data_IF_857842716856
#
_entry.id   IF_857842716856
#
_cell.length_a   1.000
_cell.length_b   1.000
_cell.length_c   1.000
_cell.angle_alpha   90.00
_cell.angle_beta   90.00
_cell.angle_gamma   90.00
#
_symmetry.space_group_name_H-M   'P 1'
#
loop_
_entity.id
_entity.type
_entity.pdbx_description
1 polymer ?
#
# COMPACT_ATOMS: atom_id res chain seq x y z
N UNK A 1 -44.59 -50.72 48.55
CA UNK A 1 -44.23 -51.75 47.77
C UNK A 1 -42.50 -52.04 47.23
N UNK A 2 -41.69 -53.23 47.93
CA UNK A 2 -40.80 -53.18 47.92
C UNK A 2 -40.68 -54.07 46.43
N UNK A 3 -39.81 -54.54 45.15
CA UNK A 3 -39.08 -55.40 45.04
C UNK A 3 -38.19 -54.91 43.74
N UNK A 4 -36.82 -55.81 44.52
CA UNK A 4 -35.46 -55.71 44.38
C UNK A 4 -35.72 -56.93 42.94
N UNK A 5 -34.33 -56.95 42.58
CA UNK A 5 -33.93 -58.49 41.85
C UNK A 5 -33.29 -57.78 40.55
N UNK A 6 -31.86 -58.41 39.96
CA UNK A 6 -31.02 -59.15 40.59
C UNK A 6 -30.15 -58.82 39.80
N UNK A 7 -28.71 -58.89 40.09
CA UNK A 7 -27.15 -59.41 39.24
C UNK A 7 -27.28 -60.36 38.56
N UNK A 8 -27.03 -60.34 37.41
CA UNK A 8 -26.13 -61.40 36.43
C UNK A 8 -24.60 -61.17 35.99
N UNK A 9 -23.72 -61.47 36.61
CA UNK A 9 -22.43 -61.64 35.78
C UNK A 9 -22.45 -62.83 35.04
N UNK A 10 -21.79 -62.73 34.02
CA UNK A 10 -21.25 -63.58 32.99
C UNK A 10 -20.30 -63.62 31.70
N UNK A 11 -19.01 -63.30 31.81
CA UNK A 11 -18.02 -64.12 31.01
C UNK A 11 -17.40 -63.43 30.18
N UNK A 12 -16.02 -63.34 30.47
CA UNK A 12 -15.42 -62.70 29.61
C UNK A 12 -14.43 -63.36 28.26
N UNK A 13 -14.76 -63.00 27.07
CA UNK A 13 -14.28 -63.89 26.06
C UNK A 13 -12.74 -63.19 25.93
N UNK A 14 -12.00 -63.20 25.80
CA UNK A 14 -10.50 -62.36 25.38
C UNK A 14 -10.63 -62.92 24.12
N UNK A 15 -10.66 -61.83 23.00
CA UNK A 15 -10.39 -62.25 21.41
C UNK A 15 -9.08 -61.28 21.16
N UNK A 16 -7.62 -61.69 21.65
CA UNK A 16 -6.75 -61.08 20.77
C UNK A 16 -6.48 -61.13 19.18
N UNK A 17 -7.18 -59.71 18.86
CA UNK A 17 -7.27 -59.17 16.96
C UNK A 17 -5.74 -58.75 16.93
N UNK A 18 -4.89 -59.16 16.22
CA UNK A 18 -3.53 -58.21 15.39
C UNK A 18 -4.09 -56.84 15.05
N UNK A 19 -3.56 -56.29 15.92
CA UNK A 19 -3.53 -55.02 15.29
C UNK A 19 -2.30 -54.53 14.94
N UNK A 20 -2.53 -54.74 13.26
CA UNK A 20 -1.19 -54.59 12.21
C UNK A 20 -1.67 -52.78 11.99
N UNK A 21 -0.20 -52.42 13.10
CA UNK A 21 -0.22 -50.60 12.92
C UNK A 21 0.51 -50.57 11.32
N UNK A 22 -0.71 -50.02 10.51
CA UNK A 22 0.14 -49.38 9.22
C UNK A 22 0.81 -47.87 9.64
N UNK A 23 1.79 -47.93 9.29
CA UNK A 23 3.00 -46.91 9.66
C UNK A 23 2.22 -45.53 8.42
N UNK A 24 1.29 -44.64 8.94
CA UNK A 24 1.63 -43.22 8.32
C UNK A 24 2.38 -42.37 8.68
N UNK A 25 3.41 -43.05 7.95
CA UNK A 25 4.95 -41.68 8.59
C UNK A 25 5.48 -41.53 6.81
N UNK A 26 4.78 -41.48 5.86
CA UNK A 26 5.07 -40.79 4.82
C UNK A 26 4.66 -39.69 4.13
N UNK A 27 3.41 -38.88 5.01
CA UNK A 27 3.36 -37.54 4.59
C UNK A 27 3.52 -36.27 5.10
N UNK A 28 4.19 -36.49 6.53
CA UNK A 28 4.74 -35.46 7.11
C UNK A 28 6.11 -34.93 7.09
N UNK A 29 6.55 -35.97 6.46
CA UNK A 29 8.53 -35.83 6.13
C UNK A 29 8.42 -35.19 4.64
N UNK A 30 7.42 -35.70 3.31
CA UNK A 30 7.35 -35.01 2.33
C UNK A 30 6.80 -33.18 2.39
N UNK A 31 6.38 -33.51 2.66
CA UNK A 31 5.34 -31.86 3.31
C UNK A 31 6.49 -30.79 4.02
N UNK A 32 7.32 -31.34 5.14
CA UNK A 32 8.19 -30.66 5.91
C UNK A 32 9.83 -30.54 4.81
N UNK A 33 9.74 -31.58 3.79
CA UNK A 33 10.98 -31.22 2.76
C UNK A 33 10.19 -30.36 1.66
N UNK A 34 9.34 -30.50 1.19
CA UNK A 34 8.43 -29.63 0.10
C UNK A 34 8.51 -27.55 0.85
N UNK A 35 8.70 -27.96 1.87
CA UNK A 35 8.24 -26.31 2.81
C UNK A 35 9.89 -26.11 2.93
N UNK A 36 10.75 -27.04 3.14
CA UNK A 36 12.26 -26.30 3.22
C UNK A 36 12.62 -26.13 1.94
N UNK A 37 12.26 -26.98 1.14
CA UNK A 37 13.00 -26.31 -0.19
C UNK A 37 12.37 -25.22 -1.04
N UNK A 38 11.07 -24.81 -0.18
CA UNK A 38 10.41 -23.94 -0.95
C UNK A 38 10.91 -22.55 -0.16
N UNK A 39 10.90 -22.68 0.90
CA UNK A 39 11.83 -21.76 1.89
C UNK A 39 13.16 -21.35 1.84
N UNK A 40 13.87 -22.92 1.36
CA UNK A 40 15.94 -22.25 0.66
C UNK A 40 15.21 -21.34 -0.76
N UNK A 41 14.80 -21.44 -1.49
CA UNK A 41 14.67 -21.11 -2.64
C UNK A 41 14.40 -20.05 -2.50
N UNK A 42 12.95 -19.38 -1.66
CA UNK A 42 12.82 -18.01 -1.62
C UNK A 42 14.10 -17.17 -0.95
N UNK A 43 14.90 -17.64 0.42
CA UNK A 43 15.90 -17.07 1.12
C UNK A 43 16.92 -16.95 -0.29
N UNK A 44 17.29 -17.79 -1.35
CA UNK A 44 18.27 -17.31 -2.58
C UNK A 44 18.03 -16.63 -3.41
N UNK A 45 16.76 -15.91 -3.68
CA UNK A 45 16.24 -15.22 -4.60
C UNK A 45 16.25 -13.50 -3.61
N UNK A 46 14.93 -13.75 -2.77
CA UNK A 46 14.69 -12.81 -2.01
C UNK A 46 16.04 -12.32 -1.09
N UNK A 47 16.21 -11.04 -0.79
CA UNK A 47 17.10 -10.72 0.16
C UNK A 47 16.29 -10.37 1.58
N UNK A 48 16.71 -10.23 2.66
CA UNK A 48 16.17 -9.87 4.01
C UNK A 48 17.35 -8.40 3.61
N UNK A 49 15.94 -7.07 3.79
CA UNK A 49 16.72 -5.92 3.84
C UNK A 49 16.79 -5.47 4.56
N UNK A 50 17.82 -4.37 4.65
CA UNK A 50 18.43 -3.24 5.93
C UNK A 50 17.28 -2.32 5.29
N UNK A 51 16.13 -2.19 6.21
CA UNK A 51 15.25 -1.16 6.09
C UNK A 51 16.02 0.20 7.42
N UNK A 52 16.00 1.32 6.40
CA UNK A 52 16.65 2.30 7.49
C UNK A 52 15.61 2.88 8.70
N UNK A 53 14.19 2.83 8.42
CA UNK A 53 13.21 3.14 9.55
C UNK A 53 13.01 1.58 10.51
N UNK A 54 13.81 1.97 11.52
CA UNK A 54 13.36 1.23 12.32
C UNK A 54 11.95 0.95 13.35
N UNK A 55 11.74 0.01 14.10
CA UNK A 55 10.97 -0.26 14.71
C UNK A 55 11.07 0.55 15.77
N UNK A 56 9.76 1.30 16.59
CA UNK A 56 10.04 1.87 17.81
C UNK A 56 9.20 1.30 18.59
N UNK A 57 9.51 0.40 19.99
CA UNK A 57 8.90 -0.02 20.54
C UNK A 57 7.82 0.67 21.18
N UNK A 58 7.91 2.10 21.63
CA UNK A 58 6.40 2.81 21.85
C UNK A 58 5.64 2.74 20.99
N UNK A 59 5.51 2.88 20.03
CA UNK A 59 4.66 3.23 18.23
C UNK A 59 4.13 1.15 18.65
N UNK A 60 5.15 0.44 18.85
CA UNK A 60 4.13 -0.88 18.80
C UNK A 60 3.39 -0.66 19.99
N UNK A 61 3.52 -0.63 21.21
CA UNK A 61 2.72 -0.56 22.35
C UNK A 61 1.41 0.35 22.12
N UNK A 62 1.42 1.28 21.93
CA UNK A 62 0.60 1.89 21.18
C UNK A 62 -0.54 1.24 20.27
N UNK A 63 0.16 0.64 19.26
CA UNK A 63 -0.74 -0.27 18.28
C UNK A 63 -1.59 -1.47 19.09
N UNK A 64 -0.60 -2.11 19.94
CA UNK A 64 -0.96 -2.92 20.57
C UNK A 64 -2.47 -2.20 21.62
N UNK A 65 -2.55 -1.54 22.35
CA UNK A 65 -3.62 -0.57 22.85
C UNK A 65 -4.95 -0.41 22.20
N UNK A 66 -4.65 0.12 20.79
CA UNK A 66 -5.58 0.68 20.13
C UNK A 66 -5.94 -0.55 19.46
N UNK A 67 -5.54 -1.91 18.96
CA UNK A 67 -6.11 -2.93 18.63
C UNK A 67 -6.82 -3.97 19.61
N UNK A 68 -6.71 -3.65 21.15
CA UNK A 68 -7.43 -4.00 22.39
C UNK A 68 -8.85 -3.46 22.44
N UNK A 69 -9.18 -2.28 21.94
CA UNK A 69 -9.83 -1.23 22.04
C UNK A 69 -10.78 -1.34 21.25
N UNK A 70 -10.28 -1.22 20.04
CA UNK A 70 -10.80 -1.52 18.78
C UNK A 70 -12.54 -2.33 18.16
N UNK A 71 -13.53 -1.85 18.07
CA UNK A 71 -14.36 -2.78 17.13
C UNK A 71 -14.14 -3.82 15.92
N UNK A 72 -14.36 -4.48 15.91
CA UNK A 72 -14.29 -4.89 14.30
C UNK A 72 -14.62 -4.19 13.58
N UNK A 73 -15.37 -3.39 13.52
CA UNK A 73 -16.13 -2.85 12.93
C UNK A 73 -15.24 -1.61 12.16
N UNK A 74 -14.57 -0.82 13.30
CA UNK A 74 -13.82 -0.11 13.50
C UNK A 74 -12.15 -0.43 13.10
N UNK A 75 -12.08 -1.87 12.59
CA UNK A 75 -10.84 -2.03 12.33
C UNK A 75 -10.70 -2.43 10.50
N UNK A 76 -12.03 -2.98 10.73
CA UNK A 76 -12.42 -2.91 9.27
C UNK A 76 -12.54 -1.84 8.24
N UNK A 77 -13.04 -0.32 8.75
CA UNK A 77 -13.23 1.20 8.79
C UNK A 77 -11.41 1.65 8.08
N UNK A 78 -10.83 1.13 9.24
CA UNK A 78 -9.36 1.52 8.70
C UNK A 78 -8.47 0.98 7.22
N UNK A 79 -9.22 -0.51 7.18
CA UNK A 79 -8.98 -1.12 5.82
C UNK A 79 -9.73 -0.74 4.32
N UNK A 80 -10.38 0.36 4.54
CA UNK A 80 -11.65 0.91 3.28
C UNK A 80 -11.04 2.62 3.30
N UNK A 81 -10.85 2.36 1.86
CA UNK A 81 -10.26 4.07 1.20
C UNK A 81 -11.04 3.95 0.18
N UNK A 82 -12.18 4.99 0.41
CA UNK A 82 -12.98 5.39 -0.99
C UNK A 82 -12.43 6.63 -1.35
N UNK A 83 -13.33 7.10 -2.67
CA UNK A 83 -13.07 8.05 -3.62
C UNK A 83 -13.64 9.43 -2.86
N UNK A 84 -13.44 10.68 -2.93
CA UNK A 84 -13.93 11.93 -2.41
C UNK A 84 -15.52 12.29 -2.82
N UNK A 85 -15.35 11.73 -4.25
CA UNK A 85 -16.48 11.66 -5.08
C UNK A 85 -17.83 10.83 -4.42
N UNK A 86 -17.56 9.57 -4.15
CA UNK A 86 -18.46 8.55 -3.52
C UNK A 86 -18.43 8.72 -1.54
N UNK A 87 -18.08 9.67 -1.00
CA UNK A 87 -18.57 9.78 0.21
C UNK A 87 -18.86 10.97 0.73
N UNK A 88 -19.34 11.35 1.41
CA UNK A 88 -19.49 12.41 2.60
C UNK A 88 -18.65 12.42 3.93
N UNK A 89 -18.71 13.68 4.21
CA UNK A 89 -18.02 14.03 5.78
C UNK A 89 -18.92 13.40 6.66
N UNK A 90 -19.94 13.30 6.73
CA UNK A 90 -20.90 12.03 7.54
C UNK A 90 -21.04 10.97 6.85
N UNK A 91 -20.45 10.30 6.03
CA UNK A 91 -19.71 9.18 5.67
C UNK A 91 -18.78 8.86 6.66
N UNK A 92 -17.49 9.81 6.65
CA UNK A 92 -16.37 9.73 7.70
C UNK A 92 -16.54 9.42 8.80
N UNK A 93 -17.64 10.65 9.40
CA UNK A 93 -17.84 10.70 10.56
C UNK A 93 -18.52 9.26 11.37
N UNK A 94 -19.69 8.67 10.48
CA UNK A 94 -20.25 7.20 10.39
C UNK A 94 -19.39 6.42 10.41
N UNK A 95 -18.44 6.08 9.53
CA UNK A 95 -17.71 4.85 9.66
C UNK A 95 -16.50 4.86 10.25
N UNK A 96 -15.50 6.27 10.18
CA UNK A 96 -14.11 6.46 10.50
C UNK A 96 -13.24 5.40 9.87
N UNK A 97 -12.94 6.26 8.38
CA UNK A 97 -12.35 5.48 7.24
C UNK A 97 -10.76 5.69 7.74
N UNK A 98 -10.31 4.74 7.14
CA UNK A 98 -8.41 4.93 8.09
C UNK A 98 -8.00 6.28 6.69
N UNK A 99 -8.03 5.97 5.78
CA UNK A 99 -7.63 6.82 4.76
C UNK A 99 -8.98 7.00 3.19
N UNK A 100 -9.03 8.17 2.68
CA UNK A 100 -9.63 8.36 1.65
C UNK A 100 -8.96 8.54 0.11
N UNK A 101 -9.32 8.83 -0.73
CA UNK A 101 -8.23 9.71 -1.98
C UNK A 101 -8.90 10.48 -2.88
N UNK A 102 -8.60 10.89 -3.77
CA UNK A 102 -8.85 11.60 -5.00
C UNK A 102 -8.35 11.02 -6.23
N UNK A 103 -9.28 10.69 -6.68
CA UNK A 103 -9.08 10.32 -8.17
C UNK A 103 -8.71 11.00 -9.47
N UNK A 104 -7.86 11.21 -10.35
CA UNK A 104 -7.65 11.62 -11.57
C UNK A 104 -8.80 12.67 -11.99
N UNK A 105 -9.05 13.78 -12.06
CA UNK A 105 -10.51 14.47 -12.21
C UNK A 105 -11.37 14.55 -11.00
N UNK A 106 -11.02 13.73 -9.87
CA UNK A 106 -12.00 14.80 -8.60
C UNK A 106 -11.47 15.74 -7.63
N UNK A 107 -12.00 16.42 -7.86
CA UNK A 107 -11.21 18.08 -7.28
C UNK A 107 -12.86 18.17 -5.57
N UNK A 108 -12.27 18.53 -4.84
CA UNK A 108 -12.92 19.57 -3.91
C UNK A 108 -14.78 20.28 -4.58
N UNK A 109 -15.69 19.92 -3.98
CA UNK A 109 -16.72 20.43 -4.25
C UNK A 109 -17.03 19.96 -6.15
N UNK A 110 -16.24 19.33 -6.65
CA UNK A 110 -16.46 18.79 -8.41
C UNK A 110 -15.81 19.80 -9.25
N UNK A 111 -15.05 21.00 -8.50
CA UNK A 111 -14.47 22.08 -8.74
C UNK A 111 -13.14 21.63 -8.93
N UNK A 112 -12.51 21.50 -10.59
CA UNK A 112 -11.30 21.76 -11.22
C UNK A 112 -10.56 22.92 -10.86
N UNK A 113 -11.18 24.02 -10.08
CA UNK A 113 -10.54 25.54 -10.46
C UNK A 113 -10.22 25.76 -8.51
N UNK A 114 -10.43 24.52 -8.06
CA UNK A 114 -10.85 24.36 -6.49
C UNK A 114 -9.34 24.84 -6.25
N UNK A 115 -9.18 26.09 -5.19
CA UNK A 115 -8.03 26.80 -4.29
C UNK A 115 -7.35 26.20 -3.71
N UNK A 116 -5.91 26.01 -3.47
CA UNK A 116 -5.35 25.13 -2.68
C UNK A 116 -6.45 25.15 -0.90
N UNK A 117 -6.79 26.37 -0.45
CA UNK A 117 -7.44 26.85 0.69
C UNK A 117 -8.54 25.83 0.54
N UNK A 118 -9.44 25.50 -0.85
CA UNK A 118 -10.60 24.25 -0.52
C UNK A 118 -10.30 23.35 -0.38
N UNK A 119 -8.95 23.00 -0.94
CA UNK A 119 -8.64 21.67 -0.53
C UNK A 119 -8.54 21.11 1.00
N UNK A 120 -7.53 22.54 1.77
CA UNK A 120 -7.60 22.35 3.03
C UNK A 120 -8.78 22.10 3.69
N UNK A 121 -9.74 23.02 2.88
CA UNK A 121 -11.14 22.66 3.94
C UNK A 121 -12.02 21.39 3.49
N UNK A 122 -11.61 21.31 2.75
CA UNK A 122 -12.00 19.35 2.66
C UNK A 122 -11.34 18.87 3.47
N UNK A 123 -10.20 18.75 4.06
CA UNK A 123 -9.02 17.90 4.41
C UNK A 123 -9.23 18.21 5.78
N UNK A 124 -9.67 19.27 6.63
CA UNK A 124 -9.96 19.88 7.73
C UNK A 124 -11.41 19.05 7.93
N UNK A 125 -12.35 19.08 7.18
CA UNK A 125 -13.67 18.75 7.69
C UNK A 125 -13.87 16.90 7.62
N UNK A 126 -12.56 16.40 6.68
CA UNK A 126 -12.69 15.02 6.87
C UNK A 126 -11.71 14.61 7.78
N UNK A 127 -11.31 15.13 8.62
CA UNK A 127 -9.89 15.09 9.55
C UNK A 127 -10.66 15.24 10.94
N UNK A 128 -11.72 16.42 11.21
CA UNK A 128 -12.44 16.38 12.12
C UNK A 128 -13.85 15.69 12.14
N UNK A 129 -14.19 15.21 11.07
CA UNK A 129 -15.04 14.23 11.45
C UNK A 129 -14.43 12.50 11.50
N UNK A 130 -13.26 12.30 10.86
CA UNK A 130 -12.74 10.99 11.95
C UNK A 130 -12.63 10.82 12.82
N UNK A 131 -12.07 11.80 13.81
CA UNK A 131 -11.90 11.68 15.26
C UNK A 131 -13.35 12.18 16.19
N UNK A 132 -14.15 12.73 15.41
CA UNK A 132 -15.61 12.83 16.22
C UNK A 132 -16.09 11.62 16.60
N UNK A 133 -15.51 10.90 17.77
CA UNK A 133 -16.28 9.38 18.67
C UNK A 133 -17.55 9.48 18.65
N UNK A 134 -18.45 10.67 18.62
CA UNK A 134 -19.79 10.85 19.01
C UNK A 134 -20.58 9.58 18.40
N UNK A 135 -20.31 9.06 16.90
CA UNK A 135 -20.89 7.99 15.99
C UNK A 135 -20.15 6.74 16.22
N UNK A 136 -19.09 6.65 15.48
CA UNK A 136 -18.23 5.15 15.48
C UNK A 136 -17.62 5.04 16.88
N UNK A 137 -17.42 5.88 17.91
CA UNK A 137 -16.57 5.75 18.74
C UNK A 137 -14.94 5.15 18.92
N UNK A 138 -14.39 6.14 17.63
CA UNK A 138 -13.27 6.12 17.13
C UNK A 138 -12.96 7.51 17.16
N UNK A 139 -11.51 7.81 17.54
CA UNK A 139 -10.53 9.15 17.51
C UNK A 139 -9.02 9.09 16.59
N UNK A 140 -9.36 7.80 15.93
CA UNK A 140 -8.32 7.68 14.82
C UNK A 140 -8.39 8.51 13.90
N UNK A 141 -7.07 9.62 13.00
CA UNK A 141 -7.07 9.88 12.24
C UNK A 141 -7.02 9.82 10.98
N UNK A 142 -7.98 10.19 9.96
CA UNK A 142 -8.19 9.68 8.93
C UNK A 142 -6.49 10.16 7.74
N UNK A 143 -6.75 9.90 6.76
CA UNK A 143 -5.33 10.54 5.93
C UNK A 143 -6.09 10.31 4.18
N UNK A 144 -5.20 11.65 3.75
CA UNK A 144 -5.68 11.66 2.27
C UNK A 144 -4.27 11.25 1.50
N UNK A 145 -5.27 10.29 0.66
CA UNK A 145 -4.06 10.06 -0.35
C UNK A 145 -4.40 10.55 -1.86
N UNK A 146 -3.24 10.72 -2.33
CA UNK A 146 -3.19 11.42 -4.14
C UNK A 146 -2.34 11.07 -4.87
N UNK A 147 -2.61 10.82 -6.11
CA UNK A 147 -1.31 10.98 -7.20
C UNK A 147 -0.71 12.28 -7.35
N UNK A 148 0.64 12.04 -7.27
CA UNK A 148 1.52 13.12 -7.94
C UNK A 148 3.12 12.77 -7.81
N UNK A 149 2.64 12.40 -9.26
CA UNK A 149 3.91 10.82 -9.64
C UNK A 149 5.10 12.17 -10.09
N UNK A 150 4.70 13.15 -10.86
CA UNK A 150 5.91 13.96 -11.27
C UNK A 150 5.34 15.64 -10.97
N UNK A 151 5.00 15.90 -10.04
CA UNK A 151 4.68 16.75 -9.21
C UNK A 151 2.79 17.32 -8.69
N UNK A 152 2.41 18.09 -8.07
CA UNK A 152 1.32 18.13 -7.37
C UNK A 152 0.12 18.46 -9.03
N UNK A 153 -0.61 17.29 -10.06
CA UNK A 153 -0.73 17.63 -11.20
C UNK A 153 -2.43 18.00 -10.93
N UNK A 154 -2.86 17.92 -9.66
CA UNK A 154 -4.53 18.20 -9.28
C UNK A 154 -4.63 19.51 -9.30
N UNK A 155 -3.97 20.42 -8.47
CA UNK A 155 -4.00 21.31 -8.58
C UNK A 155 -3.38 22.59 -9.58
N UNK A 156 -4.25 23.31 -10.25
CA UNK A 156 -4.05 24.52 -11.30
C UNK A 156 -2.78 25.55 -10.53
N UNK A 157 -2.04 25.80 -11.61
CA UNK A 157 -0.74 26.50 -11.45
C UNK A 157 0.35 25.65 -10.04
N UNK A 158 0.26 24.10 -9.76
CA UNK A 158 1.35 23.74 -9.65
C UNK A 158 2.32 23.46 -10.40
N UNK A 159 3.94 22.85 -9.59
CA UNK A 159 5.17 22.78 -10.44
C UNK A 159 4.47 21.33 -11.30
N UNK A 160 4.98 21.15 -12.38
CA UNK A 160 4.74 19.84 -12.93
C UNK A 160 6.07 19.83 -13.31
N UNK A 161 6.97 18.36 -13.75
CA UNK A 161 7.89 17.82 -13.91
C UNK A 161 8.10 17.19 -15.24
N UNK A 162 9.22 16.94 -16.33
CA UNK A 162 9.05 15.54 -17.10
C UNK A 162 8.38 14.40 -16.56
N UNK A 163 7.63 13.82 -17.36
CA UNK A 163 7.35 12.26 -17.33
C UNK A 163 8.32 11.76 -16.76
N UNK A 164 8.37 10.22 -15.88
CA UNK A 164 9.40 9.69 -15.56
C UNK A 164 10.34 8.94 -16.38
N UNK A 165 10.05 8.92 -17.74
CA UNK A 165 10.96 8.37 -18.83
C UNK A 165 11.84 9.58 -19.01
N UNK A 166 11.71 10.98 -18.85
CA UNK A 166 12.13 12.02 -19.58
C UNK A 166 13.40 12.17 -18.09
N UNK A 167 12.95 12.12 -17.37
CA UNK A 167 13.70 11.93 -15.79
C UNK A 167 14.45 10.78 -15.80
N UNK A 168 14.74 10.06 -15.94
CA UNK A 168 15.41 8.86 -16.56
C UNK A 168 16.17 9.02 -16.62
N UNK A 169 16.05 9.87 -18.54
CA UNK A 169 17.21 10.64 -19.69
C UNK A 169 18.41 11.03 -18.63
N UNK A 170 17.99 11.99 -17.52
CA UNK A 170 18.30 12.61 -17.24
C UNK A 170 19.73 12.10 -16.11
N UNK A 171 19.68 11.14 -15.64
CA UNK A 171 19.77 10.41 -15.15
C UNK A 171 21.10 11.09 -13.44
N UNK A 172 20.14 11.70 -13.12
CA UNK A 172 20.75 12.82 -12.14
C UNK A 172 19.97 12.07 -10.70
N UNK A 173 20.48 11.50 -9.71
CA UNK A 173 19.47 11.04 -8.68
C UNK A 173 19.44 12.12 -7.55
N UNK A 174 20.06 13.44 -6.90
CA UNK A 174 20.23 14.35 -6.56
C UNK A 174 18.56 15.33 -6.88
N UNK A 175 19.19 15.44 -8.52
CA UNK A 175 17.37 16.48 -8.84
C UNK A 175 16.30 15.58 -8.42
N UNK A 176 16.44 14.46 -8.70
CA UNK A 176 14.95 13.77 -8.34
C UNK A 176 14.49 13.87 -7.14
N UNK A 177 15.51 13.16 -5.65
CA UNK A 177 15.67 14.13 -4.58
C UNK A 177 14.67 15.70 -4.54
N UNK A 178 14.97 16.03 -5.35
CA UNK A 178 15.05 17.72 -4.67
C UNK A 178 13.50 17.98 -5.73
N UNK A 179 12.97 17.12 -6.41
CA UNK A 179 11.61 17.25 -7.27
C UNK A 179 10.70 16.67 -6.23
N UNK A 180 11.44 15.41 -5.86
CA UNK A 180 9.93 14.97 -4.68
C UNK A 180 10.05 15.84 -3.45
N UNK A 181 10.46 16.63 -3.28
CA UNK A 181 10.94 17.82 -1.98
C UNK A 181 10.06 18.45 -2.34
N UNK A 182 10.14 18.97 -3.34
CA UNK A 182 9.31 20.34 -3.98
C UNK A 182 7.47 19.16 -4.17
N UNK A 183 7.59 18.38 -4.57
CA UNK A 183 6.35 17.73 -4.86
C UNK A 183 5.70 17.55 -3.34
N UNK A 184 6.35 17.10 -2.18
CA UNK A 184 6.08 17.10 -1.20
C UNK A 184 4.92 18.30 -0.39
N UNK A 185 6.20 19.33 -0.89
CA UNK A 185 5.75 20.82 -0.02
C UNK A 185 4.05 21.45 -0.97
N UNK A 186 4.15 21.15 -1.83
CA UNK A 186 2.98 21.73 -3.01
C UNK A 186 1.75 20.96 -2.54
N UNK A 187 2.42 19.08 -2.20
CA UNK A 187 1.00 18.26 -1.81
C UNK A 187 0.46 18.68 -0.36
N UNK A 188 1.43 19.11 1.08
CA UNK A 188 1.14 19.64 2.18
C UNK A 188 0.47 20.91 1.72
N UNK A 189 0.57 21.67 1.05
CA UNK A 189 -0.11 22.86 0.59
C UNK A 189 -1.87 22.89 0.86
N UNK A 190 -2.00 21.71 0.32
CA UNK A 190 -3.47 21.29 -0.25
C UNK A 190 -4.11 20.31 1.03
N UNK A 191 -2.75 20.55 2.69
CA UNK A 191 -3.56 19.09 3.43
C UNK A 191 -3.47 18.11 3.12
N UNK A 192 -2.73 17.25 2.05
CA UNK A 192 -2.31 15.89 1.48
C UNK A 192 -1.67 15.04 2.76
N UNK A 193 -1.66 13.96 3.08
CA UNK A 193 -0.63 13.82 3.89
C UNK A 193 0.09 12.58 2.93
N UNK A 194 -0.39 11.58 1.88
CA UNK A 194 -0.08 10.97 1.48
C UNK A 194 0.35 10.84 -0.20
N UNK A 195 1.39 10.05 -0.27
CA UNK A 195 1.31 10.14 -2.14
C UNK A 195 1.67 9.20 -2.79
N UNK A 196 1.00 8.61 -3.87
CA UNK A 196 0.98 7.24 -4.75
C UNK A 196 2.45 7.46 -5.84
N UNK A 197 3.51 7.46 -5.32
CA UNK A 197 4.89 7.94 -5.71
C UNK A 197 5.83 7.45 -4.97
N UNK A 198 6.69 6.56 -5.61
CA UNK A 198 7.02 6.68 -6.94
C UNK A 198 6.45 5.36 -7.41
N UNK A 199 6.47 5.89 -8.90
CA UNK A 199 6.31 4.60 -9.77
C UNK A 199 7.66 4.24 -10.00
N UNK A 200 8.06 2.63 -10.03
CA UNK A 200 9.28 1.85 -9.94
C UNK A 200 9.12 0.91 -11.09
N UNK A 201 8.30 0.72 -12.29
CA UNK A 201 8.17 -0.06 -13.28
C UNK A 201 9.35 -0.30 -14.03
N UNK A 202 10.06 -1.10 -14.34
CA UNK A 202 10.98 -1.31 -15.06
C UNK A 202 10.55 -1.66 -16.43
N UNK A 203 10.30 -0.70 -17.54
CA UNK A 203 10.53 -1.22 -18.77
C UNK A 203 10.62 -1.95 -19.19
N UNK A 204 10.01 -3.51 -19.67
CA UNK A 204 11.03 -4.36 -21.27
C UNK A 204 9.88 -4.70 -22.31
N UNK A 205 8.87 -3.23 -22.94
CA UNK A 205 8.21 -3.53 -23.61
C UNK A 205 7.40 -2.12 -24.02
N UNK A 206 8.29 -1.18 -25.02
CA UNK A 206 7.90 0.40 -25.04
C UNK A 206 6.06 0.14 -26.14
N UNK A 207 5.42 -0.65 -26.13
CA UNK A 207 4.11 -1.20 -26.30
C UNK A 207 3.44 -0.96 -25.23
N UNK A 208 3.60 -1.10 -24.33
CA UNK A 208 3.47 -0.44 -22.85
C UNK A 208 2.36 1.07 -22.72
N UNK A 209 1.62 0.61 -22.41
CA UNK A 209 0.15 2.52 -22.66
C UNK A 209 1.42 3.48 -21.35
N UNK A 210 1.77 2.90 -20.37
CA UNK A 210 2.03 2.93 -19.33
C UNK A 210 3.62 3.16 -19.00
N UNK A 211 4.75 3.11 -20.00
CA UNK A 211 5.98 3.64 -20.40
C UNK A 211 6.41 4.95 -20.11
N UNK A 212 5.62 5.50 -20.22
CA UNK A 212 5.97 7.24 -19.79
C UNK A 212 6.16 7.15 -18.18
N UNK A 213 5.41 6.54 -17.49
CA UNK A 213 5.89 6.57 -16.09
C UNK A 213 6.58 5.57 -15.41
N UNK A 214 7.47 4.96 -16.03
CA UNK A 214 9.16 4.10 -15.74
C UNK A 214 10.06 5.26 -16.18
N UNK A 215 11.02 5.04 -15.16
CA UNK A 215 11.96 5.81 -15.22
C UNK A 215 12.85 5.17 -16.58
N UNK A 216 13.02 3.72 -16.46
CA UNK A 216 14.46 3.39 -17.46
C UNK A 216 14.06 2.10 -17.25
N UNK A 217 14.53 1.61 -18.93
CA UNK A 217 14.79 -0.28 -18.67
C UNK A 217 15.90 -0.98 -17.91
N UNK A 218 16.74 -0.09 -17.58
CA UNK A 218 17.59 -0.57 -16.62
C UNK A 218 17.16 -0.47 -14.79
N UNK A 219 17.28 -1.81 -14.50
CA UNK A 219 16.49 -1.51 -12.67
C UNK A 219 17.70 -1.08 -11.87
N UNK A 220 19.00 -0.84 -12.21
CA UNK A 220 19.81 0.17 -11.48
C UNK A 220 19.44 2.02 -11.25
N UNK A 221 18.74 2.20 -12.57
CA UNK A 221 18.32 3.65 -12.41
C UNK A 221 17.08 3.63 -11.71
N UNK A 222 16.23 2.75 -11.84
CA UNK A 222 14.82 2.74 -11.07
C UNK A 222 15.22 2.75 -9.82
N UNK A 223 15.94 1.41 -9.24
CA UNK A 223 16.73 1.70 -8.04
C UNK A 223 16.41 2.78 -6.78
N UNK A 224 18.07 3.00 -7.35
CA UNK A 224 18.59 4.55 -7.09
C UNK A 224 17.77 5.86 -7.61
N UNK A 225 16.82 5.71 -8.09
CA UNK A 225 15.86 6.97 -8.29
C UNK A 225 14.74 6.61 -7.32
N UNK A 226 14.26 5.33 -7.26
CA UNK A 226 12.78 4.80 -5.54
C UNK A 226 13.84 5.55 -4.25
N UNK A 227 14.94 4.75 -4.11
CA UNK A 227 15.30 5.61 -2.74
C UNK A 227 15.12 7.19 -3.13
N UNK A 228 16.00 7.59 -3.92
CA UNK A 228 16.01 9.17 -4.01
C UNK A 228 14.04 9.74 -3.86
N UNK A 229 13.61 9.19 -4.49
CA UNK A 229 12.14 9.44 -4.32
C UNK A 229 11.15 9.57 -3.22
N UNK A 230 11.62 8.75 -2.32
CA UNK A 230 11.37 8.29 -1.45
C UNK A 230 11.74 8.98 0.14
N UNK A 231 12.99 9.19 -0.17
CA UNK A 231 14.06 10.53 0.80
C UNK A 231 13.34 12.07 0.59
N UNK A 232 13.41 12.10 -0.51
CA UNK A 232 12.57 13.59 -0.89
C UNK A 232 11.11 13.73 -0.68
N UNK A 233 10.22 12.74 -0.87
CA UNK A 233 9.14 12.61 -0.10
C UNK A 233 8.72 12.68 1.29
N UNK A 234 9.56 11.60 1.90
CA UNK A 234 9.06 11.64 3.24
C UNK A 234 10.02 11.56 4.52
N UNK A 235 11.29 12.35 3.59
CA UNK A 235 13.07 12.55 4.64
C UNK A 235 13.52 11.42 4.74
N UNK A 236 14.88 11.47 5.18
CA UNK A 236 15.77 10.61 5.50
C UNK A 236 15.55 9.85 7.07
N UNK A 237 15.73 9.06 7.47
CA UNK A 237 15.33 8.12 8.59
C UNK A 237 16.20 8.70 9.74
N UNK A 238 17.95 9.08 9.49
CA UNK A 238 18.35 9.67 10.06
C UNK A 238 18.15 11.33 10.36
N UNK A 239 17.16 11.77 9.92
CA UNK A 239 16.87 13.18 9.36
C UNK A 239 15.44 13.74 9.81
N UNK A 240 15.08 14.12 8.66
CA UNK A 240 13.82 14.95 8.81
C UNK A 240 12.59 13.89 8.66
N UNK A 241 12.47 12.84 8.82
CA UNK A 241 11.65 11.05 8.37
C UNK A 241 9.91 11.61 9.00
N UNK A 242 9.12 11.93 7.79
CA UNK A 242 7.57 12.16 7.98
C UNK A 242 7.47 13.60 9.17
N UNK A 243 8.12 14.30 8.90
CA UNK A 243 8.22 15.42 9.73
C UNK A 243 6.76 16.21 8.94
N UNK A 244 7.02 18.03 9.65
CA UNK A 244 5.85 18.76 9.18
C UNK A 244 6.00 19.33 8.08
N UNK A 245 7.31 18.53 7.03
CA UNK A 245 7.53 19.27 5.51
C UNK A 245 7.71 17.75 4.58
N UNK A 246 7.10 16.72 4.98
CA UNK A 246 7.31 15.49 4.53
C UNK A 246 6.02 14.93 4.21
N UNK A 247 5.70 14.18 3.45
CA UNK A 247 4.29 12.95 3.33
C UNK A 247 4.58 11.62 3.05
N UNK A 248 3.90 10.92 3.28
CA UNK A 248 4.11 9.60 3.28
C UNK A 248 4.28 9.03 1.77
N UNK A 249 5.17 8.03 1.46
CA UNK A 249 4.99 7.72 -0.27
C UNK A 249 4.76 6.15 0.09
N UNK A 250 4.71 6.22 -1.43
CA UNK A 250 4.50 4.58 -1.35
C UNK A 250 4.84 4.03 -2.99
N UNK A 251 5.24 3.41 -3.21
CA UNK A 251 6.43 2.37 -4.06
C UNK A 251 5.30 1.54 -5.05
N UNK A 252 5.34 1.77 -6.21
CA UNK A 252 4.23 1.39 -6.89
C UNK A 252 4.76 0.85 -8.75
N UNK A 253 4.23 -0.30 -8.94
CA UNK A 253 3.12 -1.46 -8.95
C UNK A 253 3.56 -2.52 -8.37
N UNK A 254 3.63 -3.10 -7.56
CA UNK A 254 4.43 -3.99 -7.10
C UNK A 254 3.14 -5.29 -7.65
N UNK A 255 3.59 -6.14 -8.48
CA UNK A 255 5.15 -6.16 -9.02
C UNK A 255 5.28 -6.94 -10.39
N UNK A 256 6.28 -5.88 -11.78
CA UNK A 256 6.47 -6.55 -12.96
C UNK A 256 5.45 -6.03 -14.07
N UNK A 257 4.32 -4.87 -13.31
CA UNK A 257 3.80 -4.14 -14.43
C UNK A 257 4.32 -4.10 -15.76
N UNK A 258 5.79 -3.18 -15.41
CA UNK A 258 6.48 -2.90 -16.95
C UNK A 258 7.10 -4.24 -17.58
N UNK A 259 6.40 -4.95 -17.57
CA UNK A 259 7.11 -6.32 -18.32
C UNK A 259 6.40 -7.47 -18.24
N UNK A 260 4.87 -6.75 -18.80
CA UNK A 260 3.64 -7.81 -18.88
C UNK A 260 3.58 -8.14 -20.58
N UNK A 261 3.31 -9.58 -21.17
CA UNK A 261 3.91 -10.51 -22.03
C UNK A 261 3.08 -8.89 -23.34
N UNK A 262 3.67 -8.53 -24.48
CA UNK A 262 3.52 -7.84 -25.37
C UNK A 262 2.90 -6.27 -25.14
N UNK A 263 3.27 -6.49 -24.01
CA UNK A 263 3.49 -4.77 -23.47
C UNK A 263 1.34 -4.42 -23.25
N UNK A 264 0.60 -5.75 -23.07
CA UNK A 264 -0.48 -5.67 -22.44
C UNK A 264 -0.68 -5.19 -20.98
N UNK A 265 -1.22 -3.74 -20.84
CA UNK A 265 -1.85 -2.95 -19.39
C UNK A 265 -2.73 -4.20 -19.06
N UNK A 266 -2.06 -4.34 -17.27
CA UNK A 266 -2.64 -5.06 -16.79
C UNK A 266 -2.74 -6.30 -16.68
N UNK A 267 -1.72 -7.11 -18.13
CA UNK A 267 -1.94 -8.27 -18.35
C UNK A 267 -1.20 -9.24 -17.77
N UNK A 268 0.16 -10.27 -18.25
CA UNK A 268 0.71 -11.55 -17.37
C UNK A 268 1.78 -10.73 -17.54
N UNK A 269 2.82 -10.66 -16.78
CA UNK A 269 3.83 -11.40 -16.61
C UNK A 269 4.57 -12.75 -16.42
N UNK A 270 5.33 -12.76 -17.42
CA UNK A 270 5.69 -14.94 -17.15
C UNK A 270 6.95 -15.38 -16.84
N UNK A 271 7.88 -14.01 -16.45
CA UNK A 271 9.01 -13.71 -16.05
C UNK A 271 9.16 -15.19 -14.76
N UNK A 272 10.24 -15.54 -15.27
CA UNK A 272 11.08 -16.51 -13.84
C UNK A 272 10.98 -15.58 -12.69
N UNK A 273 10.95 -16.21 -11.50
CA UNK A 273 11.00 -15.53 -10.23
C UNK A 273 12.41 -14.83 -9.82
N UNK A 274 13.45 -15.33 -10.67
CA UNK A 274 14.69 -14.66 -10.25
C UNK A 274 15.01 -13.12 -11.39
N UNK A 275 14.34 -13.42 -13.08
CA UNK A 275 14.31 -11.83 -13.31
C UNK A 275 13.18 -11.53 -12.97
N UNK A 276 11.98 -11.55 -12.05
CA UNK A 276 11.34 -10.82 -11.59
C UNK A 276 12.12 -10.40 -10.70
N UNK A 277 13.02 -10.82 -9.51
CA UNK A 277 13.61 -10.23 -8.87
C UNK A 277 14.73 -9.14 -9.59
N UNK A 278 15.79 -9.87 -10.49
CA UNK A 278 16.70 -9.20 -10.80
C UNK A 278 16.34 -7.89 -11.68
N UNK A 279 15.10 -7.63 -12.29
CA UNK A 279 14.59 -6.95 -13.00
C UNK A 279 13.67 -5.98 -12.40
N UNK A 280 12.00 -6.31 -11.81
CA UNK A 280 11.37 -5.97 -11.72
C UNK A 280 11.10 -5.37 -9.88
N UNK A 281 12.18 -6.38 -9.20
CA UNK A 281 12.17 -6.06 -7.67
C UNK A 281 12.64 -5.02 -7.11
N UNK A 282 13.93 -4.34 -8.38
CA UNK A 282 15.24 -3.39 -7.90
C UNK A 282 14.60 -2.16 -7.60
N UNK A 283 13.17 -1.55 -7.86
CA UNK A 283 12.84 -0.05 -7.44
C UNK A 283 12.29 -0.41 -6.15
N UNK A 284 11.54 -1.87 -5.76
CA UNK A 284 11.51 -1.84 -4.16
C UNK A 284 12.66 -2.21 -3.31
N UNK A 285 13.74 -2.90 -3.35
CA UNK A 285 14.71 -2.63 -3.28
C UNK A 285 15.26 -1.50 -2.76
N UNK A 286 15.18 -0.54 -3.42
CA UNK A 286 16.22 0.92 -3.18
C UNK A 286 14.69 1.33 -2.28
N UNK A 287 13.86 1.45 -2.78
CA UNK A 287 12.62 2.63 -2.42
C UNK A 287 12.31 1.82 -0.88
N UNK A 288 12.54 0.33 -0.24
CA UNK A 288 12.06 0.05 0.99
C UNK A 288 13.13 -0.11 1.49
N UNK A 289 14.45 0.20 0.99
CA UNK A 289 15.67 0.39 1.84
C UNK A 289 15.98 1.51 2.39
N UNK A 290 15.49 2.70 1.97
CA UNK A 290 15.26 3.96 2.09
C UNK A 290 14.04 4.02 3.29
N UNK A 291 13.20 3.49 3.23
CA UNK A 291 11.82 2.97 4.28
C UNK A 291 10.77 3.90 4.00
N UNK A 292 10.54 3.26 2.26
CA UNK A 292 8.95 3.58 2.20
C UNK A 292 7.74 3.27 2.88
N UNK A 293 6.77 3.60 3.50
CA UNK A 293 6.05 3.35 4.27
C UNK A 293 5.09 2.53 4.20
N UNK A 294 4.72 2.85 2.55
CA UNK A 294 3.15 2.21 1.14
C UNK A 294 4.31 1.11 0.66
N UNK A 295 3.62 0.08 -0.16
CA UNK A 295 3.26 -0.38 -1.02
C UNK A 295 2.09 -0.57 -2.13
N UNK A 296 1.79 -0.41 -3.43
CA UNK A 296 0.79 -0.90 -4.12
C UNK A 296 0.91 -1.83 -4.37
N UNK A 297 -0.17 -2.77 -4.47
CA UNK A 297 -0.47 -3.73 -5.64
C UNK A 297 -0.88 -3.48 -6.84
N UNK A 298 0.03 -4.42 -7.62
CA UNK A 298 -0.51 -4.01 -9.24
C UNK A 298 -1.33 -5.12 -9.97
N UNK A 299 -1.91 -4.25 -10.83
CA UNK A 299 -3.38 -4.94 -11.62
C UNK A 299 -2.88 -6.34 -12.43
N UNK A 300 -1.20 -6.27 -12.94
CA UNK A 300 -1.28 -7.54 -13.83
C UNK A 300 -0.92 -8.65 -12.83
N UNK A 301 -0.92 -9.94 -13.59
CA UNK A 301 -0.84 -11.03 -13.26
C UNK A 301 0.62 -11.26 -13.09
N UNK A 302 1.42 -12.26 -11.71
CA UNK A 302 2.23 -13.03 -12.12
C UNK A 302 2.09 -14.51 -12.84
N UNK A 303 2.51 -15.08 -13.76
CA UNK A 303 2.83 -16.63 -14.46
C UNK A 303 1.24 -16.63 -13.46
N UNK A 304 -0.29 -15.86 -14.29
CA UNK A 304 -1.35 -15.87 -14.14
C UNK A 304 -2.32 -15.78 -12.98
N UNK A 305 -1.29 -15.35 -11.97
CA UNK A 305 -2.16 -15.23 -10.71
C UNK A 305 -2.05 -13.83 -10.35
N UNK A 306 -3.39 -13.08 -10.25
CA UNK A 306 -3.03 -11.12 -10.10
C UNK A 306 -2.62 -11.37 -9.27
N UNK A 307 -1.60 -10.22 -9.21
CA UNK A 307 -0.80 -9.51 -7.64
C UNK A 307 -1.90 -9.25 -6.59
N UNK A 308 -2.78 -8.34 -6.50
CA UNK A 308 -4.01 -8.30 -5.55
C UNK A 308 -4.37 -9.50 -4.56
N UNK A 309 -4.14 -10.65 -5.37
CA UNK A 309 -4.89 -11.74 -4.63
C UNK A 309 -3.39 -13.04 -4.47
N UNK A 310 -1.71 -12.75 -4.53
CA UNK A 310 -0.74 -13.24 -4.72
C UNK A 310 -0.42 -13.21 -3.17
N UNK A 311 -0.35 -14.24 -2.68
CA UNK A 311 -0.07 -14.44 -1.57
C UNK A 311 1.43 -14.58 -0.99
N UNK A 312 1.83 -15.41 -1.46
CA UNK A 312 3.79 -15.64 -2.22
C UNK A 312 3.95 -14.35 -2.36
N UNK A 313 3.74 -13.22 -3.46
CA UNK A 313 4.35 -12.00 -3.24
C UNK A 313 3.71 -10.91 -2.22
N UNK A 314 2.72 -11.33 -1.61
CA UNK A 314 2.83 -10.19 -1.17
C UNK A 314 2.71 -10.11 0.57
N UNK A 315 2.76 -11.21 1.00
CA UNK A 315 3.07 -11.91 2.29
C UNK A 315 3.91 -12.06 2.36
N UNK A 316 4.65 -13.35 1.18
CA UNK A 316 5.63 -14.15 2.16
C UNK A 316 7.29 -13.57 1.68
N UNK A 317 6.58 -12.94 0.60
CA UNK A 317 7.89 -12.23 -0.08
C UNK A 317 8.45 -10.34 0.49
N UNK A 318 7.23 -9.81 -0.21
CA UNK A 318 7.42 -8.53 0.21
C UNK A 318 7.41 -8.01 2.25
N UNK A 319 6.34 -8.78 2.90
CA UNK A 319 6.33 -8.60 4.14
C UNK A 319 6.95 -9.41 5.23
N UNK A 320 7.54 -10.82 5.16
CA UNK A 320 8.34 -11.49 5.87
C UNK A 320 9.66 -11.66 5.42
N UNK A 321 9.80 -11.87 4.20
CA UNK A 321 11.28 -11.86 3.49
C UNK A 321 11.94 -10.78 3.70
N UNK A 322 11.27 -9.71 2.73
CA UNK A 322 11.84 -8.65 2.60
C UNK A 322 12.25 -7.56 3.65
N UNK A 323 10.69 -8.32 4.60
CA UNK A 323 10.87 -7.08 6.13
C UNK A 323 9.88 -5.98 5.82
N UNK A 324 9.04 -5.87 5.26
CA UNK A 324 8.37 -4.75 4.48
C UNK A 324 7.59 -4.63 5.89
N UNK A 325 7.51 -3.31 6.98
CA UNK A 325 6.73 -2.94 7.83
C UNK A 325 5.42 -2.37 7.52
N UNK A 326 5.32 -1.50 6.44
CA UNK A 326 4.29 -0.78 6.55
C UNK A 326 3.26 -1.34 5.92
N UNK A 327 2.17 -0.89 5.36
CA UNK A 327 0.96 -1.35 4.62
C UNK A 327 0.80 -1.53 2.92
N UNK A 328 0.45 -2.59 2.59
CA UNK A 328 0.07 -3.03 1.45
C UNK A 328 -1.28 -1.94 1.05
N UNK A 329 -1.87 -1.58 0.23
CA UNK A 329 -2.94 -0.66 -0.58
C UNK A 329 -2.80 -1.50 -1.91
N UNK A 330 -4.13 -1.60 -2.32
CA UNK A 330 -4.95 -2.06 -3.62
C UNK A 330 -4.58 -0.94 -4.17
N UNK A 331 -4.61 -1.14 -5.72
CA UNK A 331 -4.79 -0.17 -6.79
C UNK A 331 -6.37 0.18 -6.99
N UNK A 332 -6.78 0.81 -8.26
CA UNK A 332 -8.39 1.34 -8.35
C UNK A 332 -9.47 0.00 -8.73
N UNK A 333 -9.80 -0.38 -7.69
CA UNK A 333 -10.81 -1.52 -7.31
C UNK A 333 -9.74 -2.80 -7.83
N UNK A 334 -9.04 -2.91 -7.96
CA UNK A 334 -7.99 -4.53 -8.50
C UNK A 334 -8.08 -5.57 -7.85
N UNK A 335 -8.77 -5.76 -6.40
CA UNK A 335 -9.28 -6.40 -5.82
C UNK A 335 -10.37 -7.68 -6.73
N UNK A 336 -11.15 -6.42 -6.98
CA UNK A 336 -12.57 -7.11 -8.09
C UNK A 336 -12.08 -7.61 -9.21
N UNK A 337 -10.59 -7.85 -9.52
CA UNK A 337 -10.02 -8.35 -10.75
C UNK A 337 -9.65 -9.95 -10.69
N UNK A 338 -9.29 -10.04 -9.07
CA UNK A 338 -8.91 -11.54 -8.63
C UNK A 338 -10.03 -12.41 -8.72
N UNK A 339 -9.96 -13.79 -9.62
CA UNK A 339 -11.19 -14.83 -9.77
C UNK A 339 -12.14 -14.68 -8.70
N UNK A 340 -13.22 -14.80 -8.62
CA UNK A 340 -13.53 -15.21 -8.31
C UNK A 340 -14.87 -14.08 -6.87
N UNK A 341 -13.72 -12.87 -6.86
CA UNK A 341 -13.98 -11.71 -6.59
C UNK A 341 -14.93 -10.43 -7.26
N UNK A 342 -15.57 -9.73 -6.51
CA UNK A 342 -16.33 -8.24 -7.10
C UNK A 342 -15.63 -7.30 -6.28
N UNK A 343 -15.71 -5.76 -6.74
CA UNK A 343 -15.84 -4.62 -6.26
C UNK A 343 -16.01 -4.44 -4.98
N UNK A 344 -17.40 -5.35 -4.57
CA UNK A 344 -18.05 -5.23 -3.30
C UNK A 344 -17.33 -6.51 -2.58
N UNK A 345 -16.99 -7.85 -2.94
CA UNK A 345 -16.40 -8.64 -2.13
C UNK A 345 -15.19 -9.51 -2.54
N UNK A 346 -14.45 -9.52 -1.89
CA UNK A 346 -12.68 -9.96 -1.47
C UNK A 346 -12.07 -10.42 -0.51
N UNK A 347 -12.43 -11.85 -0.01
CA UNK A 347 -11.81 -12.23 1.20
C UNK A 347 -10.39 -12.55 0.43
N UNK A 348 -10.29 -13.33 -0.43
CA UNK A 348 -8.75 -13.60 -1.25
C UNK A 348 -7.79 -12.59 -1.16
N UNK A 349 -7.83 -11.13 -1.19
CA UNK A 349 -7.56 -10.37 -1.23
C UNK A 349 -6.58 -9.79 -0.07
N UNK A 350 -7.36 -10.00 1.25
CA UNK A 350 -7.11 -9.67 2.52
C UNK A 350 -5.89 -10.76 3.06
N UNK A 351 -6.37 -11.81 2.29
CA UNK A 351 -5.83 -13.41 2.83
C UNK A 351 -4.52 -13.08 1.86
N UNK A 352 -4.09 -13.02 1.08
CA UNK A 352 -3.04 -12.76 -0.19
C UNK A 352 -2.08 -11.81 0.87
N UNK A 353 -2.26 -10.65 1.78
CA UNK A 353 -1.71 -9.53 2.60
C UNK A 353 -2.18 -8.26 2.27
N UNK A 354 -3.72 -7.82 1.29
CA UNK A 354 -3.76 -6.43 0.97
C UNK A 354 -4.74 -6.07 2.69
N UNK A 355 -3.61 -4.42 2.59
CA UNK A 355 -4.74 -3.66 4.28
C UNK A 355 -4.82 -2.77 3.33
N UNK A 356 -5.21 -2.25 2.71
CA UNK A 356 -6.29 -0.85 2.22
C UNK A 356 -6.30 -1.51 1.28
N UNK A 357 -8.06 -1.65 1.10
CA UNK A 357 -8.79 -1.62 -0.12
C UNK A 357 -9.36 -0.25 -0.89
N UNK A 358 -8.63 0.23 -2.05
CA UNK A 358 -8.67 1.50 -2.61
C UNK A 358 -9.75 0.86 -4.06
N UNK A 359 -11.02 1.69 -3.18
CA UNK A 359 -12.13 1.54 -3.48
C UNK A 359 -13.19 2.49 -3.71
N UNK A 360 -12.46 3.25 -5.24
CA UNK A 360 -13.26 4.46 -5.60
C UNK A 360 -14.66 4.26 -6.32
N UNK A 361 -15.51 3.79 -5.90
CA UNK A 361 -16.94 3.85 -6.51
C UNK A 361 -18.29 3.44 -5.03
N UNK A 362 -19.24 3.54 -5.56
CA UNK A 362 -20.05 3.46 -4.47
C UNK A 362 -20.11 1.97 -3.53
N UNK A 363 -19.22 0.92 -4.40
CA UNK A 363 -19.06 -0.41 -3.54
C UNK A 363 -18.21 -0.48 -2.47
N UNK A 364 -17.35 0.61 -2.01
CA UNK A 364 -17.06 0.58 -0.53
C UNK A 364 -17.98 0.45 0.23
N UNK A 365 -19.01 0.71 0.51
CA UNK A 365 -20.00 0.25 1.43
C UNK A 365 -20.55 -1.21 1.70
N UNK A 366 -21.03 -2.16 0.83
CA UNK A 366 -20.94 -3.04 0.66
C UNK A 366 -19.63 -3.70 0.68
N UNK A 367 -18.60 -3.62 0.64
CA UNK A 367 -17.04 -3.91 0.27
C UNK A 367 -17.28 -4.27 2.23
N UNK A 368 -16.93 -2.82 2.90
CA UNK A 368 -17.15 -3.28 4.23
C UNK A 368 -18.16 -3.97 4.76
N UNK A 369 -19.33 -3.86 4.82
CA UNK A 369 -20.17 -4.61 5.23
C UNK A 369 -20.18 -6.62 5.02
N UNK A 370 -19.32 -6.73 3.66
CA UNK A 370 -19.14 -8.22 3.45
C UNK A 370 -17.51 -8.24 4.03
N UNK A 371 -16.82 -7.36 3.91
CA UNK A 371 -15.74 -8.02 4.70
C UNK A 371 -16.08 -8.25 6.82
N UNK A 372 -16.94 -7.54 7.09
CA UNK A 372 -17.26 -7.46 8.41
C UNK A 372 -17.93 -9.09 8.12
N UNK A 373 -19.08 -9.17 7.74
CA UNK A 373 -19.45 -10.31 7.34
C UNK A 373 -18.87 -11.73 7.37
N UNK A 374 -17.24 -11.74 6.40
CA UNK A 374 -16.63 -12.15 6.00
C UNK A 374 -15.73 -12.74 7.05
N UNK A 375 -15.31 -11.91 8.20
CA UNK A 375 -14.51 -12.14 9.66
C UNK A 375 -15.55 -12.89 10.31
N UNK A 376 -16.97 -12.69 10.54
CA UNK A 376 -17.83 -13.13 11.36
C UNK A 376 -17.81 -14.14 10.90
N UNK A 377 -18.25 -15.01 9.81
CA UNK A 377 -18.02 -16.02 8.97
C UNK A 377 -16.93 -17.19 8.88
N UNK A 378 -15.36 -16.70 9.60
CA UNK A 378 -13.95 -17.01 9.42
C UNK A 378 -13.56 -17.24 8.45
N UNK A 379 -14.25 -16.31 7.54
CA UNK A 379 -13.50 -16.35 5.96
C UNK A 379 -12.28 -15.79 5.78
N UNK A 380 -11.94 -14.75 6.91
CA UNK A 380 -10.78 -13.71 7.16
C UNK A 380 -10.99 -14.19 8.73
N UNK A 381 -9.11 -14.16 9.01
CA UNK A 381 -8.81 -14.30 10.12
C UNK A 381 -9.03 -13.13 11.14
N UNK A 382 -9.21 -12.79 12.66
CA UNK A 382 -9.05 -11.77 13.26
C UNK A 382 -7.77 -11.30 12.88
N UNK A 383 -6.60 -11.93 13.19
CA UNK A 383 -5.17 -12.06 13.23
C UNK A 383 -4.80 -11.10 12.06
N UNK A 384 -5.34 -11.66 10.75
CA UNK A 384 -5.01 -11.50 9.44
C UNK A 384 -5.39 -9.33 9.67
N UNK A 385 -7.12 -9.44 9.96
CA UNK A 385 -7.28 -7.90 10.18
C UNK A 385 -6.31 -7.17 11.31
N UNK A 386 -6.02 -7.79 12.25
CA UNK A 386 -5.10 -7.10 13.53
C UNK A 386 -3.66 -6.66 12.91
N UNK A 387 -3.44 -7.62 11.91
CA UNK A 387 -1.97 -6.86 10.77
C UNK A 387 -2.21 -6.42 10.26
N UNK A 388 -3.08 -6.12 9.44
CA UNK A 388 -3.31 -5.11 8.42
C UNK A 388 -3.55 -3.88 9.11
N UNK A 389 -4.02 -3.41 10.26
CA UNK A 389 -4.49 -2.22 11.06
C UNK A 389 -3.37 -2.24 11.82
N UNK A 390 -2.61 -3.14 12.40
CA UNK A 390 -1.61 -2.48 12.70
C UNK A 390 -0.41 -1.92 11.84
N UNK A 391 -0.19 -2.12 10.48
CA UNK A 391 0.10 -1.64 9.35
C UNK A 391 0.06 -0.26 9.84
N UNK A 392 -1.24 -0.49 9.37
CA UNK A 392 -1.90 1.20 9.21
C UNK A 392 -1.85 2.03 10.34
N UNK A 393 -1.71 1.71 11.00
CA UNK A 393 -1.67 2.53 12.44
C UNK A 393 -0.16 2.66 12.79
N UNK A 394 1.04 2.16 12.40
CA UNK A 394 2.39 2.06 12.39
C UNK A 394 2.31 3.08 11.14
N UNK A 395 2.06 3.41 10.43
CA UNK A 395 2.42 4.46 9.13
C UNK A 395 1.76 5.65 10.36
N UNK A 396 0.49 5.87 10.34
CA UNK A 396 -0.21 6.91 10.96
C UNK A 396 0.82 7.28 12.18
N UNK A 397 1.25 6.49 13.14
CA UNK A 397 2.11 6.91 14.11
C UNK A 397 3.30 7.49 14.15
N UNK A 398 4.14 7.04 13.22
CA UNK A 398 5.73 7.41 12.77
C UNK A 398 4.98 8.71 11.68
N UNK A 399 4.15 8.77 10.67
CA UNK A 399 3.69 9.93 10.29
C UNK A 399 3.14 11.13 11.60
N UNK A 400 3.10 10.92 12.45
CA UNK A 400 2.53 11.68 13.65
C UNK A 400 1.16 12.38 13.79
N UNK A 401 0.45 11.68 12.73
CA UNK A 401 -1.11 12.41 12.56
C UNK A 401 -2.20 12.41 13.99
N UNK A 402 -1.64 11.63 14.85
CA UNK A 402 -2.40 11.61 16.36
C UNK A 402 -1.88 13.14 17.13
N UNK A 403 -0.95 13.60 17.04
CA UNK A 403 0.04 14.50 17.93
C UNK A 403 -0.06 15.50 16.80
N UNK A 404 0.20 15.71 15.37
CA UNK A 404 -0.11 16.79 14.38
C UNK A 404 -0.91 17.95 14.97
N UNK A 405 -0.79 19.24 14.23
CA UNK A 405 -2.28 20.13 14.20
C UNK A 405 -2.80 19.49 13.44
N UNK A 406 -4.30 19.75 12.93
CA UNK A 406 -5.23 19.58 12.03
C UNK A 406 -4.81 20.21 10.36
N UNK A 407 -5.25 19.76 10.20
CA UNK A 407 -5.14 19.99 8.01
C UNK A 407 -4.85 21.21 7.94
N UNK A 408 -5.59 22.18 8.52
CA UNK A 408 -5.76 23.49 8.52
C UNK A 408 -4.84 24.21 9.01
N UNK A 409 -4.41 23.47 10.28
CA UNK A 409 -3.09 24.31 10.64
C UNK A 409 -1.49 23.69 10.82
N UNK A 410 -1.53 23.22 10.36
CA UNK A 410 0.00 22.50 9.26
C UNK A 410 0.85 23.46 9.00
N UNK A 411 1.92 23.38 8.93
CA UNK A 411 2.86 24.21 8.50
C UNK A 411 2.57 24.58 7.04
N UNK A 412 2.07 24.20 6.15
CA UNK A 412 1.99 24.56 4.42
C UNK A 412 0.94 24.91 4.31
N UNK A 413 0.05 24.25 4.91
CA UNK A 413 -1.62 24.32 4.63
C UNK A 413 -2.35 25.92 3.83
N UNK A 414 -2.85 25.66 2.53
CA UNK A 414 -3.32 26.79 2.45
C UNK A 414 -2.25 28.03 1.96
N UNK A 415 -1.18 27.82 2.17
CA UNK A 415 0.24 28.44 0.97
C UNK A 415 0.10 28.79 0.12
N UNK A 416 -0.92 29.47 -1.04
CA UNK A 416 -1.00 29.60 -2.13
C UNK A 416 0.39 30.01 -2.87
N UNK A 417 1.11 30.89 -2.27
CA UNK A 417 2.50 31.26 -2.39
C UNK A 417 3.61 30.24 -3.21
N UNK A 418 3.47 28.95 -2.28
CA UNK A 418 3.71 27.41 -2.61
C UNK A 418 3.62 27.00 -3.89
N UNK A 419 2.42 26.47 -4.10
CA UNK A 419 2.01 26.34 -5.65
C UNK A 419 2.82 27.28 -6.65
N UNK A 420 3.46 26.40 -7.86
CA UNK A 420 4.15 26.41 -8.74
C UNK A 420 5.30 27.72 -8.50
N UNK A 421 5.59 28.20 -7.32
CA UNK A 421 6.71 28.75 -6.63
C UNK A 421 7.86 28.89 -7.81
N UNK A 422 8.53 30.32 -7.81
CA UNK A 422 9.51 30.41 -8.66
C UNK A 422 10.53 29.40 -8.64
N UNK A 423 11.37 29.16 -7.37
CA UNK A 423 12.31 28.42 -7.40
C UNK A 423 11.62 26.70 -8.12
N UNK A 424 10.71 26.41 -7.39
CA UNK A 424 9.85 25.30 -7.74
C UNK A 424 9.95 24.77 -9.61
N UNK A 425 9.60 26.11 -9.82
CA UNK A 425 9.60 26.03 -11.42
C UNK A 425 10.84 26.09 -12.13
N UNK A 426 11.80 26.50 -11.55
CA UNK A 426 13.43 26.77 -11.91
C UNK A 426 13.83 25.37 -11.84
N UNK A 427 13.72 24.62 -10.62
CA UNK A 427 14.18 22.96 -10.81
C UNK A 427 13.31 22.20 -11.77
N UNK A 428 12.11 22.77 -12.22
CA UNK A 428 11.20 21.89 -13.13
C UNK A 428 11.92 21.74 -14.69
N UNK A 429 12.54 23.72 -14.93
CA UNK A 429 13.14 24.05 -16.24
C UNK A 429 14.62 23.19 -16.16
N UNK A 430 15.47 23.20 -15.02
CA UNK A 430 16.58 22.39 -14.78
C UNK A 430 16.43 20.87 -15.51
N UNK A 431 15.17 20.13 -14.94
CA UNK A 431 15.00 18.63 -15.43
C UNK A 431 14.72 18.77 -16.58
N UNK A 432 14.01 19.63 -16.96
CA UNK A 432 13.84 19.78 -18.66
C UNK A 432 15.16 19.78 -19.59
N UNK A 433 15.84 21.08 -19.20
CA UNK A 433 17.22 20.81 -19.88
C UNK A 433 18.26 19.43 -19.54
N UNK A 434 18.02 18.52 -18.63
CA UNK A 434 18.74 17.51 -18.46
C UNK A 434 17.94 16.38 -19.02
N UNK A 435 16.86 16.31 -19.07
CA UNK A 435 16.25 15.05 -20.27
C UNK A 435 16.47 15.30 -21.19
N UNK A 436 16.83 16.36 -22.02
CA UNK A 436 17.07 16.52 -23.35
C UNK A 436 18.04 15.38 -24.07
N UNK A 437 17.41 14.59 -24.73
CA UNK A 437 18.08 13.54 -25.78
C UNK A 437 18.24 13.72 -27.10
N UNK A 438 19.53 14.10 -27.17
CA UNK A 438 19.96 14.35 -28.94
C UNK A 438 19.89 13.18 -29.84
N UNK A 439 19.13 13.21 -30.60
CA UNK A 439 18.56 11.70 -31.67
C UNK A 439 19.56 11.77 -32.70
N UNK A 440 19.70 13.25 -33.33
CA UNK A 440 20.42 13.50 -34.76
C UNK A 440 20.65 15.02 -34.44
N UNK A 441 21.99 14.97 -34.98
CA UNK A 441 22.70 16.13 -34.96
C UNK A 441 23.35 16.26 -36.02
N UNK A 442 22.70 17.05 -37.56
CA UNK A 442 23.47 16.82 -38.78
C UNK A 442 23.21 18.17 -39.60
#
# INVERSE_FOLDING_TARGET
MKTTFKLNALAIATLVGSVTALSGCTNESNVEKVNVEAQSKLEKIWPKLSIAVKKDPAIEAQIVTFLENMTLEQKVAQMIQPEIRDITVEDMRKYGFGSYLNGGGAFPNGDKHATPEDWVALAEKMYQASIDDSVDGSKIPTMWGTDAVHGHNNVIGATLFPHNIGLGAANNPDLIEQIASITAVEVMATGIDWVFAPTVAVVRDDRWGRTYEGYSEDPKIVHDYSAAIVNGLQGKADGDFLSDKRVISTVKHFIGDGGTVDGDDQGNNIDSEQSLFDIHAQGYVGGLSAGSQSVMASFNSWNGVKNHGNKYLLTDVLKTRMGFDGFVVGDWNGHGQIKGCTNESCPEAVNAGLDIFMVPTGAWKPLYENTIAQVKAGKISMSRIDDAVARILRVKLRAGLFDKPSPAKRLYSGKTELIGAQAHREVARQAVRESLVLLKNK
#
